data_IF_635924544075
#
_entry.id   IF_635924544075
#
_cell.length_a   1.000
_cell.length_b   1.000
_cell.length_c   1.000
_cell.angle_alpha   90.00
_cell.angle_beta   90.00
_cell.angle_gamma   90.00
#
_symmetry.space_group_name_H-M   'P 1'
#
loop_
_entity.id
_entity.type
_entity.pdbx_description
1 polymer ?
#
# COMPACT_ATOMS: atom_id res chain seq x y z
N UNK A 1 -7.74 33.60 7.31
CA UNK A 1 -6.77 34.13 6.52
C UNK A 1 -6.11 32.50 6.38
N UNK A 2 -6.07 32.48 4.54
CA UNK A 2 -5.98 31.32 4.18
C UNK A 2 -4.34 30.77 4.44
N UNK A 3 -4.32 29.91 5.03
CA UNK A 3 -2.97 29.61 4.84
C UNK A 3 -2.45 28.59 3.30
N UNK A 4 -1.48 29.36 3.13
CA UNK A 4 -0.78 28.90 1.65
C UNK A 4 -0.79 27.78 1.45
N UNK A 5 -0.71 26.75 1.11
CA UNK A 5 -0.18 25.39 0.42
C UNK A 5 1.06 25.21 0.49
N UNK A 6 1.59 24.16 1.32
CA UNK A 6 3.49 23.95 1.19
C UNK A 6 3.70 24.17 0.09
N UNK A 7 5.05 24.86 -0.39
CA UNK A 7 5.54 24.69 -1.38
C UNK A 7 5.95 23.71 -2.51
N UNK A 8 5.97 21.89 -2.19
CA UNK A 8 6.13 20.95 -2.71
C UNK A 8 4.67 20.32 -3.27
N UNK A 9 3.78 21.02 -3.04
CA UNK A 9 1.97 21.09 -3.09
C UNK A 9 2.00 21.21 -4.95
N UNK A 10 2.98 22.24 -5.09
CA UNK A 10 2.92 23.18 -6.89
C UNK A 10 3.69 22.60 -7.85
N UNK A 11 4.29 21.31 -7.61
CA UNK A 11 5.31 20.77 -8.57
C UNK A 11 4.40 20.15 -9.11
N UNK A 12 3.43 20.42 -10.17
CA UNK A 12 3.52 19.13 -11.20
C UNK A 12 4.03 17.82 -11.19
N UNK A 13 4.13 16.61 -11.34
CA UNK A 13 5.17 15.29 -11.38
C UNK A 13 5.80 15.85 -12.55
N UNK A 14 6.61 15.67 -13.01
CA UNK A 14 8.10 15.68 -13.80
C UNK A 14 7.09 14.74 -14.79
N UNK A 15 6.85 15.11 -16.36
CA UNK A 15 6.16 14.54 -17.40
C UNK A 15 6.71 13.00 -17.04
N UNK A 16 5.83 11.60 -16.96
CA UNK A 16 6.38 10.22 -16.85
C UNK A 16 6.51 10.00 -15.56
N UNK A 17 5.91 10.62 -14.53
CA UNK A 17 6.20 9.67 -12.96
C UNK A 17 4.63 9.72 -12.68
N UNK A 18 4.49 8.34 -12.80
CA UNK A 18 3.52 7.68 -12.01
C UNK A 18 2.92 8.13 -10.52
N UNK A 19 1.51 8.15 -10.39
CA UNK A 19 1.05 8.70 -9.17
C UNK A 19 -0.17 8.34 -8.82
N UNK A 20 -0.73 7.79 -8.10
CA UNK A 20 -1.74 7.69 -6.91
C UNK A 20 -2.17 9.03 -6.36
N UNK A 21 -3.28 9.85 -6.53
CA UNK A 21 -3.52 11.07 -5.85
C UNK A 21 -5.26 10.69 -5.34
N UNK A 22 -5.24 11.33 -4.20
CA UNK A 22 -6.52 11.44 -3.04
C UNK A 22 -6.24 12.52 -2.83
N UNK A 23 -8.06 13.39 -3.22
CA UNK A 23 -8.00 14.62 -2.81
C UNK A 23 -9.39 14.66 -2.29
N UNK A 24 -9.54 15.41 -1.08
CA UNK A 24 -11.00 15.24 0.00
C UNK A 24 -11.87 14.69 0.14
N UNK A 25 -11.02 13.08 0.32
CA UNK A 25 -12.50 12.09 0.98
C UNK A 25 -12.58 12.42 1.81
N UNK A 26 -14.44 12.34 2.42
CA UNK A 26 -15.24 12.34 3.19
C UNK A 26 -15.76 10.39 2.97
N UNK A 27 -16.36 10.35 4.50
CA UNK A 27 -16.93 9.47 4.66
C UNK A 27 -18.01 9.13 6.08
N UNK A 28 -19.32 9.02 5.97
CA UNK A 28 -20.22 9.15 7.01
C UNK A 28 -20.43 7.63 7.11
N UNK A 29 -20.68 7.81 8.52
CA UNK A 29 -21.46 6.10 8.76
C UNK A 29 -22.54 6.58 10.00
N UNK A 30 -23.89 6.50 9.26
CA UNK A 30 -25.27 6.96 9.50
C UNK A 30 -25.28 8.29 10.26
N UNK A 31 -25.37 8.90 11.22
CA UNK A 31 -24.47 10.24 11.65
C UNK A 31 -23.10 10.50 12.05
N UNK A 32 -22.24 9.67 12.17
CA UNK A 32 -21.11 10.06 12.63
C UNK A 32 -20.14 10.26 11.37
N UNK A 33 -19.26 11.43 11.03
CA UNK A 33 -18.84 11.61 10.07
C UNK A 33 -17.27 11.09 10.21
N UNK A 34 -16.34 9.91 9.79
CA UNK A 34 -15.38 9.43 10.30
C UNK A 34 -14.61 9.98 9.47
N UNK A 35 -14.51 10.29 8.12
CA UNK A 35 -13.76 11.15 7.23
C UNK A 35 -14.18 12.23 6.78
N UNK A 36 -13.35 13.67 7.16
CA UNK A 36 -14.13 14.53 6.87
C UNK A 36 -13.59 15.09 5.94
N UNK A 37 -12.11 14.85 5.52
CA UNK A 37 -11.17 15.44 4.63
C UNK A 37 -9.91 15.13 4.52
N UNK A 38 -9.79 14.26 3.97
CA UNK A 38 -8.02 13.54 3.57
C UNK A 38 -7.56 13.91 2.41
N UNK A 39 -6.63 14.33 2.35
CA UNK A 39 -6.22 14.13 1.15
C UNK A 39 -4.37 13.53 1.02
N UNK A 40 -4.10 12.88 0.10
CA UNK A 40 -2.72 12.44 0.29
C UNK A 40 -1.92 11.85 -0.89
N UNK A 41 -1.13 11.60 -1.52
CA UNK A 41 -0.55 11.30 -2.80
C UNK A 41 0.74 10.53 -2.38
N UNK A 42 0.78 9.41 -3.14
CA UNK A 42 1.91 8.39 -3.49
C UNK A 42 2.66 8.50 -5.06
N UNK A 43 3.73 8.98 -5.06
CA UNK A 43 4.44 8.71 -6.35
C UNK A 43 5.21 6.89 -6.20
N UNK A 44 5.44 7.29 -8.16
CA UNK A 44 6.21 5.55 -7.94
C UNK A 44 7.19 5.58 -7.47
N UNK A 45 7.89 4.65 -6.87
CA UNK A 45 9.11 4.23 -6.38
C UNK A 45 9.23 5.19 -4.64
N UNK A 46 7.81 5.29 -4.10
CA UNK A 46 7.51 5.97 -3.05
C UNK A 46 7.17 5.81 -1.57
N UNK A 47 7.61 5.45 -0.83
CA UNK A 47 6.91 4.80 0.78
C UNK A 47 6.14 5.78 1.42
N UNK A 48 4.77 5.64 1.63
CA UNK A 48 3.86 6.51 2.29
C UNK A 48 3.56 5.77 2.88
N UNK A 49 3.91 6.61 4.64
CA UNK A 49 2.99 6.14 5.60
C UNK A 49 1.42 6.57 5.59
N UNK A 50 0.31 6.10 6.02
CA UNK A 50 -0.99 6.64 6.77
C UNK A 50 -1.07 6.25 7.93
N UNK A 51 -0.89 7.14 9.05
CA UNK A 51 -0.59 7.01 10.24
C UNK A 51 -1.93 8.07 11.29
N UNK A 52 -1.96 7.58 12.79
CA UNK A 52 -2.48 8.44 13.31
C UNK A 52 -3.20 7.43 14.56
N UNK A 53 -4.21 8.09 15.75
CA UNK A 53 -4.63 7.16 16.68
C UNK A 53 -5.41 6.58 16.06
N UNK A 54 -6.24 5.46 16.78
CA UNK A 54 -7.00 4.23 16.69
C UNK A 54 -8.42 5.76 16.40
N UNK A 55 -8.88 5.36 15.52
CA UNK A 55 -10.58 5.44 15.30
C UNK A 55 -10.32 6.62 14.56
N UNK A 56 -9.56 7.49 14.04
CA UNK A 56 -9.06 8.57 13.30
C UNK A 56 -9.13 8.61 11.88
N UNK A 57 -9.61 7.26 11.37
CA UNK A 57 -10.20 7.31 9.82
C UNK A 57 -9.00 6.78 9.11
N UNK A 58 -8.29 6.23 9.60
CA UNK A 58 -7.22 5.81 8.66
C UNK A 58 -7.92 4.77 7.86
N UNK A 59 -8.07 3.21 8.52
CA UNK A 59 -8.37 2.51 7.95
C UNK A 59 -9.68 2.31 6.90
N UNK A 60 -10.97 3.10 7.11
CA UNK A 60 -11.86 3.80 6.48
C UNK A 60 -10.97 4.35 5.09
N UNK A 61 -10.47 5.67 5.33
CA UNK A 61 -9.86 6.37 3.79
C UNK A 61 -8.83 5.26 3.46
N UNK A 62 -8.11 4.80 3.69
CA UNK A 62 -7.26 3.51 3.32
C UNK A 62 -8.48 2.60 2.45
N UNK A 63 -9.12 1.80 2.65
CA UNK A 63 -10.30 1.26 1.93
C UNK A 63 -11.07 2.39 1.18
N UNK A 64 -11.25 3.50 1.15
CA UNK A 64 -11.49 4.14 -0.27
C UNK A 64 -10.98 4.22 -1.13
N UNK A 65 -9.90 4.55 -1.14
CA UNK A 65 -8.77 4.14 -1.99
C UNK A 65 -8.57 2.61 -2.67
N UNK A 66 -8.64 1.54 -1.69
CA UNK A 66 -8.49 0.25 -2.50
C UNK A 66 -9.44 -0.01 -3.21
N UNK A 67 -10.86 0.41 -3.05
CA UNK A 67 -12.71 0.31 -3.49
C UNK A 67 -12.84 -0.72 -2.66
N UNK A 68 -12.42 -1.02 -1.52
CA UNK A 68 -13.52 -1.86 -0.75
C UNK A 68 -14.86 -0.73 0.27
N UNK A 69 -14.56 0.20 0.14
CA UNK A 69 -15.43 1.28 0.75
C UNK A 69 -15.82 2.11 -0.06
N UNK A 70 -17.06 2.92 -0.54
CA UNK A 70 -17.47 4.02 -1.48
C UNK A 70 -17.04 5.36 -0.65
N UNK A 71 -16.08 5.94 -0.68
CA UNK A 71 -16.89 7.32 -0.85
C UNK A 71 -17.74 8.11 -1.14
N UNK A 72 -17.63 9.24 -0.27
CA UNK A 72 -19.38 9.87 0.16
C UNK A 72 -18.92 11.34 -0.68
N UNK A 73 -17.71 11.71 -1.28
CA UNK A 73 -17.06 12.77 -1.43
C UNK A 73 -15.68 12.62 -1.81
N UNK A 74 -15.12 13.37 -2.19
CA UNK A 74 -13.35 13.36 -2.97
C UNK A 74 -13.39 12.83 -4.17
N UNK A 75 -11.88 12.99 -4.52
CA UNK A 75 -11.83 11.91 -5.67
C UNK A 75 -10.16 11.30 -5.25
N UNK A 76 -10.53 10.36 -6.31
CA UNK A 76 -9.23 9.29 -6.82
C UNK A 76 -8.55 9.18 -8.05
N UNK A 77 -7.57 9.37 -7.97
CA UNK A 77 -7.15 9.21 -9.33
C UNK A 77 -5.81 8.70 -9.11
N UNK A 78 -5.57 7.79 -10.54
CA UNK A 78 -4.21 6.77 -10.92
C UNK A 78 -3.48 7.71 -11.97
N UNK A 79 -2.73 8.70 -12.11
CA UNK A 79 -1.98 8.78 -13.40
C UNK A 79 -2.90 9.84 -14.06
N UNK A 80 -4.00 10.65 -13.28
CA UNK A 80 -5.00 11.54 -13.65
C UNK A 80 -6.52 11.19 -13.81
N UNK A 81 -6.37 9.78 -14.04
CA UNK A 81 -7.46 9.19 -14.63
C UNK A 81 -8.44 8.66 -12.74
N UNK A 82 -9.46 9.28 -13.07
CA UNK A 82 -10.41 8.93 -11.60
C UNK A 82 -10.88 7.29 -11.61
N UNK A 83 -10.96 7.06 -10.64
CA UNK A 83 -11.06 5.72 -9.92
C UNK A 83 -11.80 5.54 -8.77
N UNK A 84 -12.37 6.96 -8.08
CA UNK A 84 -13.90 7.25 -7.30
C UNK A 84 -14.97 6.17 -7.02
N UNK A 85 -15.69 5.73 -8.41
CA UNK A 85 -16.21 4.90 -8.40
C UNK A 85 -16.26 3.64 -9.18
N UNK A 86 -14.92 2.86 -9.46
CA UNK A 86 -14.51 1.69 -9.65
C UNK A 86 -14.43 0.80 -8.80
N UNK A 87 -14.75 -0.59 -8.83
CA UNK A 87 -14.86 -1.47 -7.98
C UNK A 87 -13.08 -1.90 -7.85
N UNK A 88 -12.39 -2.47 -6.76
CA UNK A 88 -11.54 -3.14 -6.66
C UNK A 88 -10.60 -3.91 -8.01
N UNK A 89 -11.54 -4.97 -8.64
CA UNK A 89 -10.29 -5.16 -9.77
C UNK A 89 -10.63 -4.30 -10.83
N UNK A 90 -10.92 -3.79 -10.87
CA UNK A 90 -11.10 -2.61 -11.78
C UNK A 90 -10.34 -1.36 -11.79
N UNK A 91 -9.51 -1.16 -10.47
CA UNK A 91 -8.50 -0.37 -9.94
C UNK A 91 -7.26 -1.24 -10.07
N UNK A 92 -7.19 -2.36 -9.64
CA UNK A 92 -6.01 -3.56 -9.60
C UNK A 92 -5.54 -3.52 -11.49
N UNK A 93 -6.26 -3.33 -12.35
CA UNK A 93 -6.04 -3.59 -14.23
C UNK A 93 -5.60 -1.92 -14.36
N UNK A 94 -5.76 -1.04 -13.53
CA UNK A 94 -4.60 0.03 -13.24
C UNK A 94 -3.68 0.28 -12.58
N UNK A 95 -3.14 -0.98 -12.22
CA UNK A 95 -1.72 -1.22 -11.09
C UNK A 95 -1.82 -0.52 -10.03
N UNK A 96 -2.77 -1.18 -9.42
CA UNK A 96 -2.97 -0.96 -7.81
C UNK A 96 -3.37 -1.76 -7.43
N UNK A 97 -2.42 -2.32 -6.14
CA UNK A 97 -2.52 -3.62 -5.45
C UNK A 97 -2.87 -3.46 -4.45
N UNK A 98 -3.59 -4.50 -3.96
CA UNK A 98 -3.76 -4.55 -2.10
C UNK A 98 -3.70 -5.74 -1.58
N UNK A 99 -2.52 -5.64 -0.21
CA UNK A 99 -2.18 -6.88 0.42
C UNK A 99 -2.92 -6.46 2.05
N UNK A 100 -3.96 -7.45 2.13
CA UNK A 100 -4.65 -7.40 3.88
C UNK A 100 -3.66 -7.42 4.66
N UNK A 101 -4.24 -7.34 5.53
CA UNK A 101 -3.70 -7.96 6.97
C UNK A 101 -3.87 -9.45 7.27
N UNK A 102 -4.99 -9.91 7.13
CA UNK A 102 -5.05 -11.01 6.98
C UNK A 102 -4.65 -12.28 5.69
N UNK A 103 -3.79 -13.58 6.01
CA UNK A 103 -3.57 -14.22 5.24
C UNK A 103 -4.64 -14.22 4.17
N UNK A 104 -4.11 -13.66 2.17
CA UNK A 104 -4.73 -13.69 1.19
C UNK A 104 -4.44 -15.10 0.60
N UNK A 105 -3.42 -15.93 1.00
CA UNK A 105 -2.88 -17.06 -0.09
C UNK A 105 -4.23 -18.40 -0.39
N UNK A 106 -4.30 -18.56 -1.40
CA UNK A 106 -4.60 -20.14 -1.72
C UNK A 106 -4.51 -21.18 -1.42
N UNK A 107 -5.10 -21.46 0.49
CA UNK A 107 -4.60 -22.35 1.01
C UNK A 107 -4.41 -24.21 0.46
N UNK A 108 -5.43 -24.24 -0.48
CA UNK A 108 -5.19 -25.72 -1.25
C UNK A 108 -4.03 -25.66 -2.07
N UNK A 109 -3.82 -24.48 -2.98
CA UNK A 109 -2.25 -24.50 -3.85
C UNK A 109 -1.03 -24.83 -3.36
N UNK A 110 -0.34 -25.42 -4.54
CA UNK A 110 1.33 -24.99 -4.09
C UNK A 110 1.74 -23.72 -4.34
N UNK A 111 3.00 -22.97 -3.76
CA UNK A 111 3.66 -21.98 -3.91
C UNK A 111 3.63 -21.31 -5.62
N UNK A 112 3.90 -22.67 -6.19
CA UNK A 112 3.78 -21.71 -8.00
C UNK A 112 2.66 -21.70 -8.38
N UNK A 113 1.86 -22.40 -8.06
CA UNK A 113 -0.03 -21.98 -8.66
C UNK A 113 -0.10 -21.31 -7.77
N UNK A 114 -0.29 -20.43 -6.32
CA UNK A 114 -0.86 -19.64 -6.21
C UNK A 114 -0.83 -18.23 -7.22
N UNK A 115 0.65 -17.85 -7.46
CA UNK A 115 1.25 -16.93 -8.26
C UNK A 115 0.85 -17.14 -9.71
N UNK A 116 1.06 -18.79 -10.21
CA UNK A 116 0.45 -19.20 -11.69
C UNK A 116 -0.64 -18.35 -11.88
N UNK A 117 -2.10 -18.96 -11.16
CA UNK A 117 -3.38 -18.40 -11.13
C UNK A 117 -3.97 -17.12 -11.22
N UNK A 118 -2.55 -16.22 -10.76
CA UNK A 118 -2.55 -15.10 -10.83
C UNK A 118 -2.22 -14.87 -12.46
N UNK A 119 -1.03 -15.04 -12.81
CA UNK A 119 -0.23 -15.08 -13.99
C UNK A 119 -1.26 -15.26 -15.37
N UNK A 120 -2.43 -16.75 -15.08
CA UNK A 120 -2.81 -16.75 -16.09
C UNK A 120 -4.12 -15.74 -16.42
N UNK A 121 -4.43 -14.96 -15.58
CA UNK A 121 -4.89 -13.64 -15.61
C UNK A 121 -4.68 -12.31 -16.19
N UNK A 122 -3.49 -12.38 -16.26
CA UNK A 122 -2.77 -11.62 -17.17
C UNK A 122 -2.69 -11.47 -18.49
N UNK A 123 -2.86 -10.37 -19.34
CA UNK A 123 -2.44 -9.85 -20.75
C UNK A 123 -1.64 -9.40 -21.57
N UNK A 124 -0.56 -9.64 -22.55
CA UNK A 124 0.41 -8.59 -22.78
C UNK A 124 -0.24 -7.47 -23.26
N UNK A 125 0.72 -6.98 -23.55
CA UNK A 125 0.55 -5.27 -24.34
C UNK A 125 -0.39 -5.41 -25.70
N UNK A 126 -0.37 -6.88 -25.94
CA UNK A 126 -1.55 -6.47 -26.87
C UNK A 126 -3.05 -7.05 -26.83
N UNK A 127 -3.04 -7.19 -25.41
CA UNK A 127 -4.58 -7.80 -24.75
C UNK A 127 -4.62 -9.23 -24.68
N UNK A 128 -3.73 -9.91 -25.12
CA UNK A 128 -4.18 -11.18 -25.31
C UNK A 128 -3.57 -12.05 -23.88
N UNK A 129 -4.12 -13.56 -23.91
CA UNK A 129 -3.88 -13.76 -22.78
C UNK A 129 -2.48 -13.84 -22.61
N UNK A 130 -1.66 -14.26 -21.93
CA UNK A 130 0.10 -14.21 -21.47
C UNK A 130 0.29 -15.96 -21.86
N UNK A 131 1.16 -16.19 -22.73
CA UNK A 131 1.49 -18.06 -23.76
C UNK A 131 2.34 -18.72 -22.11
N UNK A 132 1.64 -19.50 -22.18
CA UNK A 132 2.10 -21.01 -21.03
C UNK A 132 4.00 -20.62 -20.96
N UNK A 133 4.67 -20.54 -22.01
CA UNK A 133 6.17 -19.83 -21.79
C UNK A 133 6.22 -18.72 -20.88
N UNK A 134 5.85 -17.54 -21.44
CA UNK A 134 5.98 -16.40 -20.83
C UNK A 134 5.38 -16.48 -18.95
N UNK A 135 4.18 -16.92 -18.77
CA UNK A 135 3.74 -17.69 -17.81
C UNK A 135 4.87 -17.76 -17.13
N UNK A 136 5.60 -19.29 -17.26
CA UNK A 136 6.23 -19.79 -16.41
C UNK A 136 7.67 -18.85 -16.36
N UNK A 137 8.26 -18.35 -17.41
CA UNK A 137 9.19 -17.42 -17.35
C UNK A 137 8.89 -16.40 -15.89
N UNK A 138 7.80 -15.84 -15.74
CA UNK A 138 7.41 -15.06 -14.83
C UNK A 138 7.65 -15.48 -13.15
N UNK A 139 6.91 -16.33 -13.53
CA UNK A 139 6.69 -17.12 -12.53
C UNK A 139 7.99 -17.70 -11.49
N UNK A 140 9.37 -18.27 -12.39
CA UNK A 140 10.43 -18.43 -12.19
C UNK A 140 11.00 -17.28 -11.34
N UNK A 141 10.90 -15.97 -12.43
CA UNK A 141 11.12 -14.87 -11.58
C UNK A 141 10.70 -14.35 -10.82
N UNK A 142 9.58 -14.04 -10.29
CA UNK A 142 9.13 -13.52 -9.18
C UNK A 142 8.93 -14.89 -8.07
N UNK A 143 9.50 -15.78 -8.34
CA UNK A 143 9.57 -17.10 -6.74
C UNK A 143 11.36 -16.77 -6.34
N UNK A 144 11.89 -16.65 -7.19
CA UNK A 144 13.73 -16.14 -7.43
C UNK A 144 13.38 -14.36 -6.91
N UNK A 145 12.94 -14.00 -7.08
CA UNK A 145 13.01 -12.17 -6.86
C UNK A 145 12.89 -12.48 -4.93
N UNK A 146 11.17 -13.16 -4.45
CA UNK A 146 10.86 -13.04 -3.26
C UNK A 146 11.92 -14.37 -2.49
N UNK A 147 12.83 -14.63 -2.92
CA UNK A 147 13.35 -16.36 -2.73
C UNK A 147 12.45 -17.23 -1.75
N UNK A 148 11.67 -17.83 -2.60
CA UNK A 148 10.47 -19.14 -2.53
C UNK A 148 10.69 -20.18 -3.28
N UNK A 149 11.65 -19.54 -4.46
CA UNK A 149 11.81 -20.65 -5.23
C UNK A 149 11.78 -22.52 -5.00
N UNK A 150 12.52 -22.45 -3.78
CA UNK A 150 12.96 -23.53 -3.65
C UNK A 150 11.58 -24.06 -2.59
N UNK A 151 10.75 -23.37 -2.80
CA UNK A 151 9.14 -23.59 -2.31
C UNK A 151 8.24 -23.84 -3.07
N UNK A 152 8.69 -24.04 -4.29
CA UNK A 152 7.63 -23.99 -5.49
C UNK A 152 6.50 -24.99 -5.28
N UNK A 153 6.95 -26.76 -4.83
CA UNK A 153 5.68 -27.41 -4.51
C UNK A 153 4.79 -27.51 -3.46
N UNK A 154 5.78 -26.74 -2.76
CA UNK A 154 5.35 -26.97 -1.01
C UNK A 154 3.65 -26.22 -0.76
N UNK A 155 2.88 -27.23 -0.06
CA UNK A 155 1.88 -26.79 0.06
C UNK A 155 1.68 -25.58 0.90
N UNK A 156 0.68 -24.47 0.52
CA UNK A 156 0.84 -23.30 1.28
C UNK A 156 0.45 -23.07 2.56
N UNK A 157 -0.04 -24.19 2.83
CA UNK A 157 -0.51 -24.79 5.06
C UNK A 157 0.49 -24.90 5.29
N UNK A 158 2.05 -25.33 4.55
CA UNK A 158 2.80 -25.35 5.07
C UNK A 158 3.96 -24.85 5.29
N UNK A 159 3.74 -23.32 4.99
CA UNK A 159 4.64 -22.29 5.02
C UNK A 159 4.30 -21.63 6.08
N UNK A 160 5.70 -21.05 6.83
CA UNK A 160 6.22 -20.49 7.71
C UNK A 160 5.59 -18.51 7.90
N UNK A 161 5.26 -17.95 8.67
CA UNK A 161 4.37 -16.29 8.32
C UNK A 161 5.27 -15.71 7.35
N UNK A 162 6.24 -15.75 7.11
CA UNK A 162 7.50 -14.97 6.72
C UNK A 162 7.07 -15.66 4.99
N UNK A 163 7.12 -16.81 4.89
CA UNK A 163 7.42 -17.40 3.57
C UNK A 163 5.98 -17.23 3.03
N UNK A 164 4.61 -17.40 3.51
CA UNK A 164 3.39 -16.79 3.00
C UNK A 164 3.67 -15.19 2.82
N UNK A 165 4.08 -14.69 3.93
CA UNK A 165 3.99 -13.17 3.45
C UNK A 165 4.37 -13.09 1.84
N UNK A 166 5.75 -13.44 1.47
CA UNK A 166 6.66 -13.28 -0.07
C UNK A 166 6.00 -14.11 -0.62
N UNK A 167 4.80 -15.50 -0.52
CA UNK A 167 4.38 -15.48 -1.52
C UNK A 167 3.10 -14.51 -2.37
N UNK A 168 2.53 -13.43 -0.97
CA UNK A 168 1.42 -13.09 -1.08
C UNK A 168 1.30 -11.96 -2.20
N UNK A 169 2.88 -11.68 -1.72
CA UNK A 169 3.85 -10.47 -2.31
C UNK A 169 3.81 -10.66 -4.33
N UNK A 170 4.55 -12.12 -3.95
CA UNK A 170 4.75 -12.38 -5.51
C UNK A 170 3.15 -12.81 -6.13
N UNK A 171 2.48 -12.85 -6.14
CA UNK A 171 0.75 -13.05 -6.26
C UNK A 171 0.14 -11.41 -6.74
N UNK A 172 1.32 -10.32 -6.08
CA UNK A 172 0.48 -9.19 -5.76
C UNK A 172 1.65 -8.61 -7.53
N UNK A 173 2.46 -8.91 -7.02
CA UNK A 173 3.40 -8.26 -8.36
C UNK A 173 3.29 -9.08 -9.67
N UNK A 174 2.46 -10.37 -9.70
CA UNK A 174 2.26 -11.07 -10.74
C UNK A 174 1.30 -10.11 -11.40
N UNK A 175 0.30 -9.04 -11.08
CA UNK A 175 -0.68 -8.40 -11.50
C UNK A 175 0.27 -6.97 -12.51
N UNK A 176 1.71 -7.08 -12.16
CA UNK A 176 2.47 -5.34 -12.12
C UNK A 176 2.25 -4.74 -11.72
N UNK A 177 2.13 -4.51 -10.65
CA UNK A 177 1.41 -3.21 -10.04
C UNK A 177 2.35 -2.01 -10.08
N UNK A 178 1.55 -0.62 -10.19
CA UNK A 178 2.24 0.66 -10.06
C UNK A 178 2.49 1.38 -8.52
N UNK A 179 1.55 0.94 -8.04
CA UNK A 179 1.05 1.16 -6.54
C UNK A 179 0.90 -0.40 -5.52
N UNK A 180 1.13 -0.56 -4.50
CA UNK A 180 0.92 -1.37 -3.73
C UNK A 180 0.53 -0.62 -2.24
N UNK A 181 -0.34 -1.39 -2.26
CA UNK A 181 -1.25 -0.70 -0.29
C UNK A 181 -1.33 -1.99 0.31
N UNK A 182 -0.21 -1.88 1.39
CA UNK A 182 -0.32 -2.50 2.75
C UNK A 182 -1.21 -2.29 3.84
N UNK A 183 -1.89 -3.12 4.33
CA UNK A 183 -2.49 -2.83 5.40
C UNK A 183 -2.04 -3.70 6.74
N UNK A 184 -1.64 -2.87 7.60
CA UNK A 184 -1.09 -3.09 8.59
C UNK A 184 0.37 -4.14 8.95
N UNK A 185 1.25 -4.08 7.71
CA UNK A 185 2.32 -5.34 7.67
C UNK A 185 2.85 -5.70 8.98
N UNK A 186 2.89 -4.64 9.71
CA UNK A 186 3.74 -5.10 10.96
C UNK A 186 2.61 -5.96 12.39
N UNK A 187 1.96 -5.33 11.94
CA UNK A 187 0.89 -5.92 12.56
C UNK A 187 1.36 -7.52 13.60
N UNK A 188 1.47 -7.80 14.59
CA UNK A 188 1.11 -9.18 15.53
C UNK A 188 2.46 -9.78 15.10
N UNK A 189 3.50 -9.43 14.31
CA UNK A 189 4.61 -10.13 14.04
C UNK A 189 6.04 -9.84 15.21
N UNK A 190 6.71 -10.58 14.63
CA UNK A 190 7.94 -10.82 15.72
C UNK A 190 9.06 -10.10 14.96
N UNK A 191 10.52 -9.24 15.99
CA UNK A 191 11.23 -8.47 15.19
C UNK A 191 12.05 -8.75 14.24
N UNK A 192 12.33 -10.63 13.71
CA UNK A 192 12.97 -10.84 12.79
C UNK A 192 12.23 -10.37 11.39
N UNK A 193 10.76 -10.86 11.57
CA UNK A 193 9.78 -11.06 10.88
C UNK A 193 10.01 -9.15 9.88
N UNK A 194 9.81 -8.51 11.13
CA UNK A 194 9.31 -6.40 10.66
C UNK A 194 10.85 -6.83 9.76
N UNK A 195 12.22 -7.15 10.25
CA UNK A 195 13.04 -6.47 9.20
C UNK A 195 13.50 -7.05 7.75
N UNK A 196 12.14 -8.48 7.70
CA UNK A 196 12.12 -9.31 6.52
C UNK A 196 11.06 -8.25 5.74
N UNK A 197 10.09 -8.00 6.28
CA UNK A 197 9.05 -7.04 5.45
C UNK A 197 9.32 -5.75 5.37
N UNK A 198 10.23 -4.96 6.34
CA UNK A 198 10.97 -3.38 5.51
C UNK A 198 11.76 -4.29 4.40
N UNK A 199 12.91 -5.09 4.61
CA UNK A 199 13.58 -5.63 2.93
C UNK A 199 12.53 -5.56 2.18
N UNK A 200 11.57 -6.42 1.82
CA UNK A 200 10.15 -6.37 1.08
C UNK A 200 10.08 -5.25 0.42
N UNK A 201 9.73 -4.47 1.19
CA UNK A 201 8.96 -2.61 0.99
C UNK A 201 10.33 -2.34 -0.08
N UNK A 202 11.23 -1.93 0.84
CA UNK A 202 12.37 -1.42 -0.08
C UNK A 202 12.89 -2.34 -1.46
N UNK A 203 12.28 -3.40 -1.40
CA UNK A 203 12.46 -4.31 -2.53
C UNK A 203 11.78 -3.52 -3.80
N UNK A 204 10.11 -3.23 -2.80
CA UNK A 204 8.72 -3.05 -4.10
C UNK A 204 9.75 -1.32 -4.90
N UNK A 205 9.63 -0.82 -3.66
CA UNK A 205 10.30 0.69 -4.01
C UNK A 205 11.52 0.90 -4.92
N UNK A 206 12.66 -0.29 -5.02
CA UNK A 206 13.95 -0.59 -5.63
C UNK A 206 13.09 -0.51 -7.05
N UNK A 207 12.07 -1.68 -6.95
CA UNK A 207 11.14 -1.63 -8.97
C UNK A 207 10.61 -0.79 -8.86
N UNK A 208 10.53 0.55 -8.28
CA UNK A 208 9.69 1.74 -9.14
C UNK A 208 8.21 1.68 -8.75
N UNK A 209 7.66 0.63 -7.22
CA UNK A 209 6.73 0.39 -7.18
C UNK A 209 5.72 1.58 -6.20
N UNK A 210 5.43 2.11 -6.07
CA UNK A 210 4.94 3.17 -4.96
C UNK A 210 4.06 2.52 -3.72
N UNK A 211 4.38 2.79 -2.63
CA UNK A 211 3.81 1.69 -1.66
C UNK A 211 3.08 2.82 -0.72
N UNK A 212 2.30 2.56 -0.16
CA UNK A 212 1.61 2.76 0.60
C UNK A 212 0.81 2.22 2.06
N UNK A 213 1.14 2.80 3.17
CA UNK A 213 1.44 1.82 4.17
C UNK A 213 0.43 2.02 5.53
N UNK A 214 -0.56 1.39 5.60
CA UNK A 214 -1.13 1.33 7.14
C UNK A 214 -0.89 0.90 8.16
N UNK A 215 -0.57 1.91 9.04
CA UNK A 215 0.08 0.87 10.69
C UNK A 215 -0.01 1.45 11.96
N UNK A 216 -0.21 0.54 12.75
CA UNK A 216 -0.50 1.08 14.61
C UNK A 216 1.08 0.95 14.84
N UNK A 217 2.14 0.45 14.22
CA UNK A 217 3.46 0.56 14.77
C UNK A 217 4.49 1.87 14.31
N UNK A 218 3.99 2.98 14.78
CA UNK A 218 4.45 3.83 14.08
C UNK A 218 5.89 4.12 13.98
N UNK A 219 7.07 3.69 14.78
CA UNK A 219 8.64 3.35 14.56
C UNK A 219 9.20 2.74 13.38
N UNK A 220 8.31 1.29 13.26
CA UNK A 220 8.33 0.57 12.02
C UNK A 220 8.17 1.35 10.64
N UNK A 221 6.91 2.07 10.98
CA UNK A 221 6.73 2.24 9.64
C UNK A 221 7.37 4.02 9.32
N UNK A 222 7.75 4.62 10.12
CA UNK A 222 7.98 5.66 9.76
C UNK A 222 10.07 5.36 9.06
N UNK A 223 10.45 4.31 9.78
CA UNK A 223 11.56 3.52 9.06
C UNK A 223 12.19 3.75 8.15
N UNK A 224 10.73 3.44 7.23
CA UNK A 224 10.91 2.46 5.86
C UNK A 224 10.09 3.68 4.93
N UNK A 225 9.29 4.83 5.62
CA UNK A 225 8.88 5.83 5.08
C UNK A 225 9.89 6.64 4.48
N UNK A 226 9.64 7.09 3.12
CA UNK A 226 10.06 8.13 2.41
C UNK A 226 9.40 9.78 2.98
N UNK A 227 7.68 9.29 3.17
CA UNK A 227 6.87 10.47 3.31
C UNK A 227 5.56 9.92 4.30
N UNK A 228 5.12 10.69 5.09
CA UNK A 228 3.43 10.09 6.19
C UNK A 228 2.93 11.33 5.94
N UNK A 229 1.63 10.79 6.45
CA UNK A 229 0.54 11.50 6.77
C UNK A 229 -0.15 11.20 7.95
N UNK A 230 -0.09 12.19 8.88
CA UNK A 230 -0.75 11.91 9.66
C UNK A 230 -2.07 12.30 10.40
N UNK A 231 -3.52 11.14 10.89
CA UNK A 231 -4.41 11.61 10.33
C UNK A 231 -5.31 11.56 12.06
N UNK A 232 -5.81 13.13 12.32
CA UNK A 232 -6.17 12.99 13.18
C UNK A 232 -7.99 13.31 13.06
N UNK A 233 -8.85 12.99 13.62
CA UNK A 233 -10.47 13.09 14.04
C UNK A 233 -11.18 13.24 12.36
N UNK A 234 -10.73 12.33 11.64
CA UNK A 234 -11.08 12.31 10.28
C UNK A 234 -10.13 13.95 9.42
N UNK A 235 -9.40 14.19 9.51
CA UNK A 235 -8.47 15.16 8.79
C UNK A 235 -6.90 14.79 9.12
N UNK A 236 -6.00 15.40 7.80
CA UNK A 236 -4.78 15.25 7.40
C UNK A 236 -4.00 16.45 9.42
N UNK A 237 -3.88 15.95 9.75
CA UNK A 237 -2.81 16.90 11.01
C UNK A 237 -2.13 17.26 10.35
N UNK A 238 -1.04 16.49 10.25
CA UNK A 238 0.88 16.66 9.57
C UNK A 238 0.76 15.99 8.47
N UNK A 239 1.94 16.40 7.62
CA UNK A 239 2.53 15.55 6.78
C UNK A 239 3.95 16.00 6.51
N UNK A 240 4.39 15.04 5.72
CA UNK A 240 6.23 15.45 6.10
C UNK A 240 7.11 14.28 5.69
N UNK A 241 8.30 14.46 5.94
CA UNK A 241 9.33 13.28 6.05
C UNK A 241 9.33 12.78 7.84
N UNK A 242 9.54 11.63 7.46
CA UNK A 242 9.43 11.19 9.02
C UNK A 242 10.51 12.12 10.59
N UNK A 243 11.35 12.36 9.94
CA UNK A 243 11.94 13.79 10.74
C UNK A 243 10.79 14.82 10.99
N UNK A 244 10.40 15.06 10.11
CA UNK A 244 9.60 16.40 10.47
C UNK A 244 8.21 16.00 11.42
N UNK A 245 7.67 14.66 10.82
CA UNK A 245 6.76 14.31 11.58
C UNK A 245 7.18 13.94 12.99
N UNK A 246 8.55 13.29 13.61
CA UNK A 246 8.41 13.18 14.81
C UNK A 246 9.14 14.33 15.59
N UNK A 247 9.42 15.53 14.63
CA UNK A 247 9.54 16.94 15.42
C UNK A 247 8.15 17.86 15.76
N UNK A 248 7.30 17.43 15.11
CA UNK A 248 6.13 18.08 15.00
C UNK A 248 5.17 18.31 16.42
N UNK A 249 5.11 19.25 16.82
CA UNK A 249 4.55 19.50 18.39
C UNK A 249 3.34 19.02 18.46
N UNK A 250 1.97 18.88 17.39
CA UNK A 250 0.47 18.68 17.30
C UNK A 250 0.76 16.82 17.16
N UNK A 251 1.74 16.36 16.31
CA UNK A 251 1.65 15.29 16.59
C UNK A 251 2.40 14.43 17.36
N UNK A 252 3.54 14.73 18.49
CA UNK A 252 3.72 14.74 19.34
C UNK A 252 2.53 14.60 20.69
N UNK A 253 2.34 15.55 20.49
CA UNK A 253 0.83 15.75 21.84
C UNK A 253 -0.26 14.64 21.58
N UNK A 254 -0.68 14.55 20.67
CA UNK A 254 -1.90 13.81 20.04
C UNK A 254 -1.55 12.60 19.52
N UNK A 255 -0.58 12.36 19.46
CA UNK A 255 -0.57 10.41 19.01
C UNK A 255 0.92 9.88 19.24
N UNK A 256 2.07 10.40 19.30
CA UNK A 256 3.62 9.95 19.42
C UNK A 256 3.68 9.74 21.15
N UNK A 257 3.23 10.89 21.83
CA UNK A 257 3.78 11.39 22.80
C UNK A 257 5.10 12.11 23.32
N UNK A 258 4.88 12.61 23.92
CA UNK A 258 6.16 13.91 24.48
C UNK A 258 7.72 12.69 24.18
N UNK A 259 7.92 11.54 24.94
CA UNK A 259 9.01 10.60 25.10
C UNK A 259 9.71 10.15 23.66
N UNK A 260 8.29 10.02 22.93
CA UNK A 260 8.78 9.41 21.71
C UNK A 260 10.02 9.56 20.81
N UNK A 261 10.90 8.19 20.53
CA UNK A 261 12.04 8.38 19.56
C UNK A 261 12.09 7.53 18.56
N UNK A 262 12.75 7.65 17.19
CA UNK A 262 12.80 6.96 16.46
C UNK A 262 14.09 5.95 17.14
#
# INVERSE_FOLDING_TARGET
MSEAAPAWRNTAPPPGQSRLQVRHLQKTYGSRKVVKDVSLEVAKGEVVGLLGPNGAGKTTSFYMIVGLVRADAGEISIDGRSVEHMPIHRRSRLGLSYLPQEASIFRKLNVAENVRAVLELQRDESGQPLSRTEIEKRLASLLQDLRVDHLSDSPALALSGGERRRVEIARALATQPRFILLDEPFAGIDPIAVIEIQRIIGFLKSRGIGVLITDHNVRETLGICDHAYIISEGRVLAQGTPAEIVNNADVRRVYLGEHFRM
#
